data_IF_184383331582
#
_entry.id   IF_184383331582
#
_cell.length_a   1.000
_cell.length_b   1.000
_cell.length_c   1.000
_cell.angle_alpha   90.00
_cell.angle_beta   90.00
_cell.angle_gamma   90.00
#
_symmetry.space_group_name_H-M   'P 1'
#
loop_
_entity.id
_entity.type
_entity.pdbx_description
1 polymer ?
#
# COMPACT_ATOMS: atom_id res chain seq x y z
N UNK A 1 -10.66 12.10 -6.61
CA UNK A 1 -9.80 12.89 -6.36
C UNK A 1 -8.75 12.13 -5.50
N UNK A 2 -7.68 10.85 -5.85
CA UNK A 2 -7.13 10.38 -4.81
C UNK A 2 -6.85 10.81 -3.49
N UNK A 3 -6.89 10.30 -2.58
CA UNK A 3 -6.47 10.78 -1.13
C UNK A 3 -5.55 9.88 -0.98
N UNK A 4 -4.35 10.14 -0.47
CA UNK A 4 -3.35 9.74 0.23
C UNK A 4 -3.20 9.55 1.67
N UNK A 5 -2.73 8.38 1.98
CA UNK A 5 -2.70 7.84 2.84
C UNK A 5 -1.72 8.29 3.74
N UNK A 6 -1.30 8.48 4.87
CA UNK A 6 0.11 9.05 5.23
C UNK A 6 0.94 8.24 6.06
N UNK A 7 1.64 7.33 4.68
CA UNK A 7 3.08 6.51 4.82
C UNK A 7 4.15 7.48 4.77
N UNK A 8 4.51 7.89 5.93
CA UNK A 8 6.07 8.57 5.60
C UNK A 8 7.10 7.98 4.42
N UNK A 9 6.86 9.15 3.73
CA UNK A 9 8.20 8.50 2.16
C UNK A 9 9.58 8.76 2.84
N UNK A 10 10.54 7.81 3.06
CA UNK A 10 11.89 7.95 3.43
C UNK A 10 12.16 7.89 1.67
N UNK A 11 12.72 9.16 1.33
CA UNK A 11 13.56 9.35 -0.13
C UNK A 11 14.90 8.21 -0.21
N UNK A 12 14.94 7.21 -0.29
CA UNK A 12 16.13 6.65 -0.52
C UNK A 12 16.31 6.43 -1.99
N UNK A 13 17.15 7.04 -2.59
CA UNK A 13 17.81 7.32 -4.10
C UNK A 13 18.38 5.89 -4.28
N UNK A 14 18.07 5.94 -6.22
CA UNK A 14 17.73 4.72 -6.47
C UNK A 14 18.67 3.87 -6.97
N UNK A 15 18.23 2.80 -5.62
CA UNK A 15 18.61 1.19 -5.07
C UNK A 15 17.72 0.43 -5.63
N UNK A 16 18.58 -1.26 -5.78
CA UNK A 16 17.51 -1.89 -6.71
C UNK A 16 16.95 -2.44 -5.70
N UNK A 17 15.14 -2.26 -5.94
CA UNK A 17 14.19 -3.06 -5.20
C UNK A 17 14.99 -4.44 -4.31
N UNK A 18 14.71 -4.36 -2.81
CA UNK A 18 15.20 -5.63 -2.55
C UNK A 18 14.26 -5.84 -1.16
N UNK A 19 14.82 -7.04 -0.12
CA UNK A 19 14.61 -7.48 0.65
C UNK A 19 14.82 -6.22 1.96
N UNK A 20 16.31 -5.55 1.69
CA UNK A 20 16.58 -4.62 2.28
C UNK A 20 15.93 -3.60 2.50
N UNK A 21 15.22 -2.70 0.91
CA UNK A 21 14.41 -1.99 1.21
C UNK A 21 13.00 -2.14 2.40
N UNK A 22 12.43 -2.85 2.18
CA UNK A 22 11.47 -3.84 4.13
C UNK A 22 12.11 -3.70 5.43
N UNK A 23 13.30 -4.60 5.01
CA UNK A 23 13.99 -4.20 6.13
C UNK A 23 14.43 -2.86 6.96
N UNK A 24 14.91 -2.21 6.16
CA UNK A 24 14.81 -0.33 6.22
C UNK A 24 13.63 0.40 6.79
N UNK A 25 12.44 0.15 6.34
CA UNK A 25 11.24 0.22 6.61
C UNK A 25 10.92 -0.01 7.97
N UNK A 26 10.67 -1.48 8.42
CA UNK A 26 10.36 -2.14 9.35
C UNK A 26 11.56 -1.52 10.76
N UNK A 27 12.93 -1.23 10.11
CA UNK A 27 13.84 -0.45 11.39
C UNK A 27 13.27 0.69 11.46
N UNK A 28 12.71 1.46 10.61
CA UNK A 28 12.16 2.81 10.90
C UNK A 28 10.90 2.81 11.58
N UNK A 29 10.38 2.05 11.85
CA UNK A 29 8.97 1.61 12.14
C UNK A 29 9.31 1.31 13.85
N UNK A 30 10.91 0.70 14.24
CA UNK A 30 11.32 0.29 15.44
C UNK A 30 11.44 -1.28 16.15
N UNK A 31 10.96 -1.65 15.06
CA UNK A 31 11.31 -3.50 14.87
C UNK A 31 12.66 -3.77 15.40
N UNK A 32 12.76 -5.05 16.27
CA UNK A 32 14.43 -5.32 16.31
C UNK A 32 14.70 -6.03 15.02
N UNK A 33 15.86 -5.99 15.14
CA UNK A 33 16.50 -6.93 13.84
C UNK A 33 16.55 -8.57 13.86
N UNK A 34 16.29 -8.93 14.71
CA UNK A 34 16.03 -10.47 15.06
C UNK A 34 14.51 -10.74 14.53
N UNK A 35 13.84 -9.84 14.73
CA UNK A 35 12.01 -10.32 14.08
C UNK A 35 12.20 -9.74 12.87
N UNK A 36 12.62 -8.73 12.26
CA UNK A 36 12.90 -7.76 10.95
C UNK A 36 13.26 -9.22 9.66
N UNK A 37 14.25 -9.79 10.47
CA UNK A 37 14.87 -11.30 9.41
C UNK A 37 13.45 -12.12 9.52
N UNK A 38 13.50 -12.95 10.37
CA UNK A 38 12.57 -13.77 10.56
C UNK A 38 10.98 -13.49 9.54
N UNK A 39 10.71 -11.74 9.73
CA UNK A 39 9.59 -11.51 8.87
C UNK A 39 10.07 -11.53 7.36
N UNK A 40 10.67 -10.93 7.65
CA UNK A 40 11.21 -10.34 5.57
C UNK A 40 11.51 -12.21 5.04
N UNK A 41 11.63 -13.52 5.77
CA UNK A 41 11.80 -14.40 5.20
C UNK A 41 10.36 -14.72 4.84
N UNK A 42 9.54 -14.23 5.12
CA UNK A 42 8.06 -14.95 4.59
C UNK A 42 7.69 -13.89 3.32
N UNK A 43 8.50 -13.16 3.08
CA UNK A 43 8.40 -12.68 1.45
C UNK A 43 8.54 -12.65 1.04
N UNK A 44 8.20 -12.50 -0.62
CA UNK A 44 8.59 -13.21 -2.20
C UNK A 44 8.75 -11.69 -2.64
N UNK A 45 9.52 -11.78 -3.69
CA UNK A 45 9.77 -10.46 -4.63
C UNK A 45 9.03 -10.76 -5.97
N UNK A 46 7.85 -9.91 -6.20
CA UNK A 46 7.29 -10.38 -7.11
C UNK A 46 7.30 -8.59 -8.35
N UNK A 47 7.73 -9.10 -9.96
CA UNK A 47 7.76 -7.93 -10.34
C UNK A 47 6.05 -7.91 -11.60
N UNK A 48 5.62 -6.97 -11.66
CA UNK A 48 4.82 -6.66 -12.48
C UNK A 48 4.89 -5.44 -13.31
N UNK A 49 4.65 -5.66 -14.71
CA UNK A 49 4.82 -4.94 -16.58
C UNK A 49 3.59 -3.44 -16.02
N UNK A 50 3.78 -2.90 -16.95
CA UNK A 50 2.67 -1.73 -17.07
C UNK A 50 1.47 -2.17 -16.98
N UNK A 51 0.36 -1.85 -16.65
CA UNK A 51 -1.32 -2.82 -16.59
C UNK A 51 -1.14 -4.07 -16.34
N UNK A 52 -0.36 -4.88 -15.39
CA UNK A 52 -0.90 -5.79 -14.72
C UNK A 52 -1.66 -5.88 -13.09
N UNK A 53 -2.23 -6.84 -13.18
CA UNK A 53 -3.02 -6.32 -12.22
C UNK A 53 -2.55 -7.43 -10.56
N UNK A 54 -2.34 -6.80 -9.84
CA UNK A 54 -2.07 -7.47 -8.15
C UNK A 54 -3.37 -7.84 -7.74
N UNK A 55 -4.50 -6.65 -7.51
CA UNK A 55 -5.78 -7.11 -7.30
C UNK A 55 -6.73 -7.21 -8.39
N UNK A 56 -7.38 -8.20 -9.01
CA UNK A 56 -8.76 -7.87 -9.82
C UNK A 56 -10.00 -8.17 -9.29
N UNK A 57 -11.11 -7.04 -9.94
CA UNK A 57 -12.05 -7.29 -9.36
C UNK A 57 -12.77 -9.02 -9.74
N UNK A 58 -13.99 -9.37 -8.17
CA UNK A 58 -14.01 -10.71 -8.57
C UNK A 58 -13.39 -11.58 -8.10
N UNK A 59 -11.99 -11.10 -7.70
CA UNK A 59 -11.12 -12.50 -7.38
C UNK A 59 -10.43 -11.62 -5.91
N UNK A 60 -10.47 -12.97 -4.80
CA UNK A 60 -9.92 -12.79 -3.62
C UNK A 60 -8.44 -12.36 -3.57
N UNK A 61 -8.03 -11.30 -2.63
CA UNK A 61 -6.63 -10.78 -2.37
C UNK A 61 -6.13 -11.47 -1.29
N UNK A 62 -5.15 -12.55 -1.78
CA UNK A 62 -4.83 -13.32 -1.19
C UNK A 62 -3.28 -13.29 -0.45
N UNK A 63 -2.64 -11.85 -0.80
CA UNK A 63 -1.23 -11.35 -0.31
C UNK A 63 -1.67 -10.11 -0.38
N UNK A 64 -0.83 -9.64 0.70
CA UNK A 64 -0.18 -8.23 0.89
C UNK A 64 0.87 -7.74 0.19
N UNK A 65 1.32 -6.64 -0.35
CA UNK A 65 2.14 -6.19 -1.00
C UNK A 65 3.01 -4.95 -0.14
N UNK A 66 4.19 -5.11 -0.53
CA UNK A 66 5.18 -4.19 -0.34
C UNK A 66 5.86 -3.47 -1.50
N UNK A 67 5.44 -2.22 -1.76
CA UNK A 67 6.25 -1.50 -3.01
C UNK A 67 7.22 -1.24 -2.91
N UNK A 68 8.18 -1.69 -3.29
CA UNK A 68 10.04 -1.06 -3.55
C UNK A 68 10.33 -0.64 -4.89
N UNK A 69 9.54 -0.20 -6.01
CA UNK A 69 9.18 0.11 -6.85
C UNK A 69 8.17 0.19 -8.18
N UNK A 70 7.81 1.54 -8.40
CA UNK A 70 6.82 1.40 -9.42
C UNK A 70 5.43 2.38 -8.69
N UNK A 71 4.59 2.70 -9.65
CA UNK A 71 2.92 2.96 -9.13
C UNK A 71 1.90 2.29 -9.05
N UNK A 72 0.94 2.20 -8.49
CA UNK A 72 -0.25 1.20 -8.39
C UNK A 72 -1.64 2.28 -8.63
N UNK A 73 -2.73 1.97 -9.11
CA UNK A 73 -4.05 2.34 -9.22
C UNK A 73 -4.80 1.56 -8.16
N UNK A 74 -5.98 2.23 -7.70
CA UNK A 74 -6.77 1.67 -7.00
C UNK A 74 -8.14 2.38 -7.57
N UNK A 75 -9.12 1.81 -8.38
CA UNK A 75 -10.10 1.70 -9.17
C UNK A 75 -11.36 0.88 -8.86
N UNK A 76 -12.57 1.63 -9.01
CA UNK A 76 -14.04 0.45 -9.04
C UNK A 76 -14.00 1.12 -10.67
N UNK A 77 -14.99 -0.06 -11.14
CA UNK A 77 -15.58 0.02 -12.46
C UNK A 77 -16.99 0.58 -12.11
N UNK A 78 -17.75 1.81 -12.71
CA UNK A 78 -19.07 1.81 -12.70
C UNK A 78 -19.48 2.53 -14.04
N UNK A 79 -20.51 1.83 -14.37
CA UNK A 79 -20.98 2.20 -15.62
C UNK A 79 -20.11 2.11 -16.89
N UNK A 80 -19.21 1.12 -16.37
CA UNK A 80 -18.17 0.89 -17.95
C UNK A 80 -16.61 1.84 -18.02
N UNK A 81 -16.69 2.89 -16.51
CA UNK A 81 -15.86 4.05 -16.36
C UNK A 81 -15.21 3.49 -15.18
N UNK A 82 -13.60 3.62 -15.43
CA UNK A 82 -12.90 3.66 -14.09
C UNK A 82 -13.09 4.71 -13.21
N UNK A 83 -13.09 4.56 -12.42
CA UNK A 83 -13.15 5.64 -11.00
C UNK A 83 -12.43 5.26 -10.14
N UNK A 84 -11.29 6.07 -10.41
CA UNK A 84 -9.72 5.80 -9.43
C UNK A 84 -10.22 6.65 -7.82
N UNK A 85 -9.86 5.89 -6.89
CA UNK A 85 -10.04 6.16 -5.74
C UNK A 85 -8.76 6.73 -5.22
N UNK A 86 -7.47 5.81 -5.38
CA UNK A 86 -6.31 6.30 -4.76
C UNK A 86 -4.81 5.86 -5.87
N UNK A 87 -4.06 6.56 -5.50
CA UNK A 87 -2.83 6.10 -5.86
C UNK A 87 -1.39 6.22 -4.99
N UNK A 88 -0.74 4.86 -5.16
CA UNK A 88 0.34 4.97 -4.05
C UNK A 88 1.59 4.33 -4.70
N UNK A 89 2.82 4.32 -4.35
CA UNK A 89 4.08 4.25 -4.86
C UNK A 89 4.83 3.49 -3.75
N UNK A 90 6.22 3.83 -3.63
CA UNK A 90 6.98 2.82 -3.25
C UNK A 90 6.97 3.42 -1.71
N UNK A 91 7.49 2.43 -0.74
CA UNK A 91 7.63 2.42 0.85
C UNK A 91 5.98 2.38 1.27
N UNK A 92 5.30 1.74 0.38
CA UNK A 92 3.63 1.67 0.71
C UNK A 92 3.23 0.20 0.82
N UNK A 93 2.10 -0.25 1.42
CA UNK A 93 1.67 -1.14 1.28
C UNK A 93 0.40 -1.73 0.32
N UNK A 94 0.47 -2.67 -0.42
CA UNK A 94 -0.37 -2.67 -1.23
C UNK A 94 -1.46 -4.00 -0.77
N UNK A 95 -2.22 -3.52 -0.48
CA UNK A 95 -3.96 -4.89 -0.30
C UNK A 95 -5.17 -3.86 -1.04
N UNK A 96 -6.26 -5.23 -1.32
CA UNK A 96 -7.39 -4.79 -0.80
C UNK A 96 -8.12 -4.72 0.27
N UNK A 97 -8.30 -4.00 1.13
CA UNK A 97 -8.81 -3.75 2.84
C UNK A 97 -9.97 -4.94 3.05
N UNK A 98 -10.87 -4.97 2.42
CA UNK A 98 -12.06 -5.65 2.23
C UNK A 98 -12.07 -6.77 1.88
N UNK A 99 -11.49 -7.11 0.89
CA UNK A 99 -11.36 -8.75 0.09
C UNK A 99 -10.30 -9.18 0.85
N UNK A 100 -9.12 -8.82 0.97
CA UNK A 100 -7.71 -9.15 1.77
C UNK A 100 -8.21 -9.54 3.81
N UNK A 101 -8.86 -8.56 4.39
CA UNK A 101 -9.50 -9.11 5.56
C UNK A 101 -10.59 -10.27 5.65
N UNK A 102 -11.56 -10.01 5.06
CA UNK A 102 -12.83 -11.26 4.51
C UNK A 102 -12.51 -12.46 4.22
N UNK A 103 -11.82 -12.60 3.13
CA UNK A 103 -10.94 -13.27 2.59
C UNK A 103 -12.30 -13.28 0.95
N UNK A 104 -12.86 -12.68 1.30
CA UNK A 104 -13.49 -12.37 -0.29
C UNK A 104 -13.33 -11.72 -1.33
N UNK A 105 -14.45 -12.29 -2.67
CA UNK A 105 -13.94 -11.31 -3.97
C UNK A 105 -13.71 -9.89 -3.82
N UNK A 106 -12.93 -9.30 -4.47
CA UNK A 106 -13.12 -7.56 -3.96
C UNK A 106 -13.56 -7.12 -4.78
N UNK A 107 -14.17 -6.09 -4.84
CA UNK A 107 -14.81 -4.85 -5.61
C UNK A 107 -14.00 -4.26 -6.26
N UNK A 108 -12.85 -3.98 -5.76
CA UNK A 108 -12.00 -2.89 -6.71
C UNK A 108 -11.30 -3.49 -6.98
N UNK A 109 -9.89 -2.83 -8.41
CA UNK A 109 -9.01 -3.09 -9.07
C UNK A 109 -7.84 -2.22 -8.29
N UNK A 110 -6.77 -3.20 -8.24
CA UNK A 110 -5.56 -2.53 -8.07
C UNK A 110 -4.61 -3.48 -9.22
N UNK A 111 -4.43 -2.16 -9.54
CA UNK A 111 -3.11 -2.18 -11.29
C UNK A 111 -1.84 -1.67 -11.36
N UNK A 112 -1.07 -2.38 -11.52
CA UNK A 112 0.48 -1.53 -11.92
C UNK A 112 0.26 -0.33 -12.83
N UNK A 113 0.81 0.91 -12.70
CA UNK A 113 0.81 2.35 -13.71
C UNK A 113 2.00 1.97 -14.42
N UNK A 114 2.82 1.77 -13.80
CA UNK A 114 4.22 1.42 -14.06
C UNK A 114 5.21 0.40 -14.30
N UNK A 115 5.75 -0.04 -14.57
CA UNK A 115 6.90 -1.38 -14.08
C UNK A 115 6.76 -1.05 -13.11
N UNK A 116 6.89 -2.12 -11.92
CA UNK A 116 6.76 -2.68 -10.80
C UNK A 116 7.61 -3.41 -10.00
N UNK A 117 8.24 -3.47 -9.04
CA UNK A 117 8.40 -4.18 -8.18
C UNK A 117 7.85 -4.40 -6.52
N UNK A 118 7.39 -5.65 -6.48
CA UNK A 118 6.91 -5.87 -4.99
C UNK A 118 7.43 -6.46 -3.97
N UNK A 119 7.23 -6.71 -2.95
CA UNK A 119 7.59 -7.64 -1.72
C UNK A 119 6.01 -8.41 -1.54
N UNK A 120 5.53 -9.78 -1.94
CA UNK A 120 4.74 -10.02 -1.25
C UNK A 120 4.61 -10.96 -0.33
N UNK A 121 3.44 -11.39 0.79
CA UNK A 121 3.33 -12.59 1.65
C UNK A 121 1.90 -12.32 1.25
N UNK A 122 1.80 -14.26 1.63
CA UNK A 122 0.51 -14.59 1.60
C UNK A 122 -0.16 -14.49 3.02
N UNK A 123 -1.94 -14.37 3.08
CA UNK A 123 -2.36 -14.42 4.07
C UNK A 123 -2.44 -14.57 5.42
N UNK A 124 -2.30 -16.42 4.78
CA UNK A 124 -1.79 -17.60 5.89
C UNK A 124 -0.31 -17.56 7.03
N UNK A 125 0.41 -16.61 6.23
CA UNK A 125 1.80 -16.38 6.66
C UNK A 125 1.84 -15.11 7.39
N UNK A 126 1.02 -14.17 7.05
CA UNK A 126 0.25 -13.07 7.80
C UNK A 126 -0.27 -13.33 9.04
N UNK A 127 -0.92 -14.15 9.13
CA UNK A 127 -1.90 -14.91 10.35
C UNK A 127 -1.03 -15.20 10.92
N UNK A 128 -0.12 -16.13 10.73
CA UNK A 128 0.82 -16.89 11.24
C UNK A 128 1.80 -15.74 12.14
N UNK A 129 2.36 -14.92 11.41
CA UNK A 129 3.27 -13.91 11.85
C UNK A 129 2.84 -13.15 13.09
N UNK A 130 1.36 -12.98 12.80
CA UNK A 130 0.50 -12.31 13.94
C UNK A 130 0.25 -12.95 14.94
N UNK A 131 0.53 -14.20 15.29
CA UNK A 131 0.19 -14.99 16.47
C UNK A 131 1.72 -15.18 17.01
N UNK A 132 2.81 -16.16 16.65
CA UNK A 132 4.30 -16.02 16.45
C UNK A 132 5.21 -15.37 16.96
N UNK A 133 4.99 -13.95 16.38
CA UNK A 133 5.71 -12.66 16.51
C UNK A 133 5.31 -11.67 17.33
N UNK A 134 5.75 -11.31 18.20
CA UNK A 134 5.43 -10.39 19.23
C UNK A 134 5.75 -9.09 18.36
N UNK A 135 6.48 -9.04 18.03
CA UNK A 135 6.79 -7.77 17.93
C UNK A 135 6.56 -6.95 16.22
N UNK A 136 6.04 -8.29 15.48
CA UNK A 136 4.43 -8.12 13.87
C UNK A 136 3.73 -7.81 14.46
N UNK A 137 3.39 -8.31 15.55
CA UNK A 137 1.77 -8.12 15.85
C UNK A 137 1.79 -6.70 16.30
N UNK A 138 2.85 -5.72 16.99
CA UNK A 138 2.74 -4.36 17.84
C UNK A 138 2.86 -3.62 16.38
N UNK A 139 3.49 -3.79 15.39
CA UNK A 139 3.89 -2.99 14.05
C UNK A 139 2.39 -3.47 13.57
N UNK A 140 1.70 -4.57 12.98
CA UNK A 140 0.72 -4.77 12.66
C UNK A 140 -0.66 -3.21 12.96
N UNK A 141 -0.45 -3.85 14.70
CA UNK A 141 -1.89 -2.97 15.38
C UNK A 141 -1.14 -1.66 15.06
N UNK A 142 -0.42 -1.02 15.20
CA UNK A 142 0.22 0.49 14.72
C UNK A 142 -0.15 0.64 13.68
N UNK A 143 -0.02 -0.08 12.71
CA UNK A 143 -0.22 0.07 11.17
C UNK A 143 -1.99 0.25 10.96
N UNK A 144 -2.39 -0.43 11.49
CA UNK A 144 -4.31 -0.40 11.45
C UNK A 144 -4.55 1.05 11.95
N UNK A 145 -3.99 1.16 13.66
CA UNK A 145 -4.48 2.47 14.39
C UNK A 145 -4.45 3.62 13.04
N UNK A 146 -2.97 3.64 12.72
CA UNK A 146 -2.71 4.86 11.88
C UNK A 146 -3.54 4.77 10.35
N UNK A 147 -3.89 3.42 9.46
CA UNK A 147 -4.76 3.25 9.13
C UNK A 147 -6.14 4.22 9.25
N UNK A 148 -6.40 3.14 10.71
CA UNK A 148 -8.47 4.09 10.90
C UNK A 148 -8.30 5.70 10.84
N UNK A 149 -6.90 6.13 11.64
CA UNK A 149 -6.66 7.54 12.02
C UNK A 149 -6.64 8.27 10.46
N UNK A 150 -6.13 7.78 9.39
CA UNK A 150 -6.01 8.19 8.12
C UNK A 150 -7.16 8.36 7.35
N UNK A 151 -8.09 7.28 7.50
CA UNK A 151 -9.32 7.07 6.90
C UNK A 151 -10.16 7.90 7.55
N UNK A 152 -10.50 8.33 9.22
CA UNK A 152 -11.19 9.31 9.49
C UNK A 152 -10.94 10.84 8.80
N UNK A 153 -9.47 10.99 9.15
CA UNK A 153 -8.67 12.48 8.34
C UNK A 153 -9.53 12.55 7.02
N UNK A 154 -9.59 11.87 6.21
CA UNK A 154 -9.58 11.65 4.77
C UNK A 154 -11.15 11.87 4.63
N UNK A 155 -12.15 11.37 5.12
CA UNK A 155 -13.51 11.13 5.79
C UNK A 155 -13.73 12.89 5.95
N UNK A 156 -13.37 13.05 6.65
CA UNK A 156 -13.57 14.63 7.53
C UNK A 156 -13.12 15.67 6.34
N UNK A 157 -11.85 15.41 5.47
CA UNK A 157 -11.53 16.65 4.63
C UNK A 157 -12.08 16.11 3.23
N UNK A 158 -13.47 15.09 3.28
CA UNK A 158 -14.18 15.24 1.94
C UNK A 158 -15.40 15.66 2.80
N UNK A 159 -15.55 16.46 3.95
CA UNK A 159 -16.71 16.52 3.92
C UNK A 159 -16.67 18.14 4.36
N UNK A 160 -15.48 18.72 4.92
CA UNK A 160 -15.35 20.55 5.76
C UNK A 160 -14.84 21.00 4.16
N UNK A 161 -13.45 20.36 3.79
CA UNK A 161 -12.79 21.07 2.47
C UNK A 161 -13.64 20.70 1.36
N UNK A 162 -13.45 22.01 0.85
CA UNK A 162 -13.69 22.20 -1.10
C UNK A 162 -13.15 21.26 -1.71
N UNK A 163 -13.27 21.38 -2.72
CA UNK A 163 -12.45 20.53 -4.18
C UNK A 163 -11.08 20.83 -4.29
N UNK A 164 -11.05 22.32 -4.22
CA UNK A 164 -9.50 22.83 -4.42
C UNK A 164 -8.42 22.92 -3.00
N UNK A 165 -9.15 22.97 -2.06
CA UNK A 165 -8.33 22.90 -0.83
C UNK A 165 -8.05 21.90 -0.44
N UNK A 166 -8.88 20.53 -1.35
CA UNK A 166 -8.35 19.03 -1.32
C UNK A 166 -7.22 19.12 -2.22
N UNK A 167 -7.19 19.37 -3.16
CA UNK A 167 -6.09 19.51 -4.45
C UNK A 167 -4.90 20.58 -3.44
N UNK A 168 -5.07 21.35 -3.31
CA UNK A 168 -3.89 22.17 -2.40
C UNK A 168 -2.79 21.13 -1.60
N UNK A 169 -4.08 20.60 -0.66
CA UNK A 169 -3.64 19.46 0.35
C UNK A 169 -2.66 18.42 -0.34
N UNK A 170 -3.36 17.95 -1.76
CA UNK A 170 -2.79 16.51 -2.12
C UNK A 170 -0.92 17.80 -2.65
N UNK A 171 -1.04 18.75 -3.20
CA UNK A 171 0.10 19.33 -3.67
C UNK A 171 0.83 19.66 -2.93
N UNK A 172 0.53 19.57 -1.22
CA UNK A 172 1.38 19.93 -0.43
C UNK A 172 2.08 18.92 0.42
N UNK A 173 1.07 17.04 0.58
CA UNK A 173 1.97 16.45 1.32
C UNK A 173 2.14 15.10 -0.20
N UNK A 174 2.13 15.26 -1.38
CA UNK A 174 2.70 14.41 -2.26
C UNK A 174 2.50 14.72 -3.47
N UNK A 175 3.89 16.05 -3.31
CA UNK A 175 4.22 16.49 -4.70
C UNK A 175 5.13 15.16 -5.52
N UNK A 176 5.93 14.37 -4.80
CA UNK A 176 6.42 13.50 -5.75
C UNK A 176 5.82 11.86 -6.65
N UNK A 177 4.68 11.97 -5.85
CA UNK A 177 3.74 11.02 -6.28
C UNK A 177 3.02 11.89 -7.31
N UNK A 178 2.88 13.30 -7.45
CA UNK A 178 2.00 13.93 -8.38
C UNK A 178 2.94 14.04 -9.79
N UNK A 179 4.03 13.92 -9.87
CA UNK A 179 4.98 14.26 -10.54
C UNK A 179 5.20 12.77 -11.44
N UNK A 180 4.86 11.80 -10.73
CA UNK A 180 5.19 10.55 -11.51
C UNK A 180 3.90 10.16 -12.02
N UNK A 181 2.39 10.27 -11.60
CA UNK A 181 1.61 9.92 -12.35
C UNK A 181 1.61 10.17 -13.85
N UNK A 182 1.67 9.06 -14.76
CA UNK A 182 1.15 9.54 -16.06
C UNK A 182 0.24 10.56 -16.51
N UNK A 183 0.38 11.55 -17.51
CA UNK A 183 -0.71 12.40 -17.99
C UNK A 183 -1.48 11.95 -18.78
#
# INVERSE_FOLDING_TARGET
IPISYPFIFVNLGKQKPTLKTLQTYFLSKGLPLQAIESITESFQTKQLDKGEYFVQEGRTSKYMGFITQGLFQYYYLKDGKEITTYVTGANAFLLSLSSFFKQAPSLENIRAMTEATILTIHYDEVMRLKKENEAFLAFYIAALENLVISMDDTRTNLIILSAEERYQLLLKNEPDLLRQIPL
#
